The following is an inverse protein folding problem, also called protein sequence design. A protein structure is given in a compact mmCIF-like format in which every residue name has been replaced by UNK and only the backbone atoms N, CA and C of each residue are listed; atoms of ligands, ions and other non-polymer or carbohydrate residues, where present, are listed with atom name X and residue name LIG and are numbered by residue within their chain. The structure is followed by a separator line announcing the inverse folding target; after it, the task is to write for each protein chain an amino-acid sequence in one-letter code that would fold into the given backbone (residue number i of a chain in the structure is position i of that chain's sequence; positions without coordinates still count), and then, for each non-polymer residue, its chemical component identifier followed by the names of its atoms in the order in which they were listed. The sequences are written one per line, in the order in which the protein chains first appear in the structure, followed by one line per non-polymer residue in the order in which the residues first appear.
data_IF_087582477150
#
_entry.id   IF_087582477150
#
_cell.length_a   1.000
_cell.length_b   1.000
_cell.length_c   1.000
_cell.angle_alpha   90.00
_cell.angle_beta   90.00
_cell.angle_gamma   90.00
#
_symmetry.space_group_name_H-M   'P 1'
#
loop_
_entity.id
_entity.type
_entity.pdbx_description
1 polymer ?
#
# COMPACT_ATOMS: atom_id res chain seq x y z
N UNK A 1 16.44 -31.27 6.45
CA UNK A 1 17.76 -30.22 6.80
C UNK A 1 17.30 -30.33 7.95
N UNK A 2 18.20 -30.24 9.32
CA UNK A 2 17.87 -29.86 10.47
C UNK A 2 18.11 -28.01 10.66
N UNK A 3 17.07 -28.19 11.28
CA UNK A 3 16.66 -26.44 12.11
C UNK A 3 17.57 -25.91 12.21
N UNK A 4 18.76 -25.94 12.53
CA UNK A 4 20.16 -25.10 13.12
C UNK A 4 20.93 -24.98 11.76
N UNK A 5 21.04 -25.97 10.68
CA UNK A 5 21.96 -25.46 9.54
C UNK A 5 21.24 -25.02 8.69
N UNK A 6 19.57 -25.29 8.58
CA UNK A 6 19.20 -24.12 7.78
C UNK A 6 19.03 -22.51 8.40
N UNK A 7 19.27 -22.68 9.58
CA UNK A 7 19.60 -21.34 10.48
C UNK A 7 20.85 -20.65 9.81
N UNK A 8 21.47 -21.24 9.91
CA UNK A 8 23.18 -20.80 9.74
C UNK A 8 23.55 -20.69 8.27
N UNK A 9 22.66 -21.60 7.05
CA UNK A 9 22.67 -21.18 5.69
C UNK A 9 22.29 -19.94 5.64
N UNK A 10 20.66 -19.84 6.22
CA UNK A 10 20.37 -18.37 6.38
C UNK A 10 21.07 -16.75 6.25
N UNK A 11 21.84 -17.20 7.70
CA UNK A 11 23.01 -16.43 8.30
C UNK A 11 24.07 -15.98 7.46
N UNK A 12 24.85 -17.10 6.61
CA UNK A 12 25.72 -16.89 5.62
C UNK A 12 24.94 -16.50 4.49
N UNK A 13 24.15 -16.08 3.75
CA UNK A 13 23.46 -15.89 2.78
C UNK A 13 23.25 -14.55 3.07
N UNK A 14 22.65 -13.98 4.35
CA UNK A 14 22.25 -12.46 4.60
C UNK A 14 23.32 -11.91 4.38
N UNK A 15 23.13 -10.63 3.64
CA UNK A 15 24.02 -9.96 2.75
C UNK A 15 24.04 -8.44 4.04
N UNK A 16 23.01 -8.16 4.62
CA UNK A 16 22.81 -7.29 6.03
C UNK A 16 22.86 -7.78 7.12
N UNK A 17 23.34 -7.46 7.93
CA UNK A 17 22.71 -7.63 9.74
C UNK A 17 20.87 -7.34 9.95
N UNK A 18 20.90 -6.44 9.36
CA UNK A 18 19.23 -6.48 9.04
C UNK A 18 18.38 -7.38 8.84
N UNK A 19 18.79 -8.36 7.54
CA UNK A 19 18.29 -9.75 7.03
C UNK A 19 18.30 -10.61 8.02
N UNK A 20 18.89 -10.63 9.06
CA UNK A 20 18.79 -11.38 9.83
C UNK A 20 17.56 -11.53 10.61
N UNK A 21 16.59 -10.57 10.92
CA UNK A 21 15.47 -10.32 11.33
C UNK A 21 14.31 -11.22 10.56
N UNK A 22 14.28 -11.71 9.21
CA UNK A 22 13.88 -12.17 8.05
C UNK A 22 13.73 -13.62 8.49
N UNK A 23 14.85 -13.87 9.45
CA UNK A 23 14.70 -15.86 9.99
C UNK A 23 13.07 -16.09 9.76
N UNK A 24 12.45 -15.59 10.61
CA UNK A 24 11.48 -16.17 11.18
C UNK A 24 10.50 -16.82 9.71
N UNK A 25 10.02 -16.35 8.42
CA UNK A 25 9.74 -16.14 7.56
C UNK A 25 10.78 -16.95 6.11
N UNK A 26 12.27 -16.68 6.43
CA UNK A 26 12.76 -17.42 5.75
C UNK A 26 13.50 -19.09 5.20
N UNK A 27 13.14 -19.19 6.75
CA UNK A 27 13.02 -20.63 7.33
C UNK A 27 11.78 -21.32 6.88
N UNK A 28 10.93 -20.89 6.85
CA UNK A 28 9.27 -21.75 6.37
C UNK A 28 8.94 -21.16 5.00
N UNK A 29 9.81 -20.58 4.05
CA UNK A 29 9.21 -20.28 2.98
C UNK A 29 8.83 -21.03 1.95
N UNK A 30 9.31 -22.40 2.08
CA UNK A 30 8.97 -23.50 1.24
C UNK A 30 7.77 -24.47 2.12
N UNK A 31 7.22 -23.62 2.78
CA UNK A 31 6.33 -24.46 4.05
C UNK A 31 4.57 -24.74 3.38
N UNK A 32 3.96 -25.67 4.06
CA UNK A 32 2.79 -25.38 3.49
C UNK A 32 1.94 -25.00 4.65
N UNK A 33 1.05 -24.07 4.61
CA UNK A 33 0.30 -23.69 5.38
C UNK A 33 -0.59 -24.89 5.93
N UNK A 34 -0.86 -25.19 7.33
CA UNK A 34 -2.06 -25.37 7.47
C UNK A 34 -3.03 -24.83 8.58
N UNK A 35 -4.11 -25.55 9.04
CA UNK A 35 -5.54 -24.47 9.80
C UNK A 35 -5.00 -24.31 10.88
N UNK A 36 -4.47 -25.69 11.59
CA UNK A 36 -3.81 -25.10 12.90
C UNK A 36 -2.86 -24.14 13.32
N UNK A 37 -2.11 -23.77 12.45
CA UNK A 37 -1.51 -23.04 12.37
C UNK A 37 -1.68 -21.35 12.47
N UNK A 38 -3.27 -21.30 12.16
CA UNK A 38 -3.78 -19.97 11.77
C UNK A 38 -5.23 -20.04 12.83
N UNK A 39 -4.92 -21.04 13.48
CA UNK A 39 -6.20 -20.83 14.77
C UNK A 39 -5.85 -20.33 16.15
N UNK A 40 -6.81 -19.24 15.79
CA UNK A 40 -6.88 -18.06 17.25
C UNK A 40 -5.67 -17.35 17.20
N UNK A 41 -5.06 -17.25 16.30
CA UNK A 41 -3.74 -16.38 16.21
C UNK A 41 -4.39 -14.95 16.08
N UNK A 42 -3.74 -13.43 17.34
CA UNK A 42 -3.78 -12.48 17.44
C UNK A 42 -2.93 -11.87 16.73
N UNK A 43 -3.61 -11.47 15.30
CA UNK A 43 -2.68 -9.98 14.62
C UNK A 43 -3.01 -9.02 14.99
N UNK A 44 -2.27 -7.42 15.20
CA UNK A 44 -2.06 -6.38 15.42
C UNK A 44 -1.72 -5.86 14.11
N UNK A 45 -2.55 -5.05 13.31
CA UNK A 45 -2.02 -3.63 12.40
C UNK A 45 -1.73 -2.43 12.67
N UNK A 46 -0.48 -1.74 12.67
CA UNK A 46 -0.51 -0.79 13.37
C UNK A 46 -0.18 0.39 11.88
N UNK A 47 -1.03 1.29 12.26
CA UNK A 47 -0.84 2.67 11.03
C UNK A 47 -1.14 3.73 11.93
N UNK A 48 -0.01 4.89 12.00
CA UNK A 48 -0.53 5.83 12.14
C UNK A 48 -0.60 7.06 11.07
N UNK A 49 -1.35 7.53 10.66
CA UNK A 49 -1.98 8.08 9.37
C UNK A 49 -1.06 9.78 9.69
N UNK A 50 -1.01 10.01 8.51
CA UNK A 50 -0.33 11.20 8.02
C UNK A 50 -0.95 11.89 7.25
N UNK A 51 -1.93 12.70 7.51
CA UNK A 51 -2.88 13.56 6.39
C UNK A 51 -3.18 12.48 5.64
N UNK A 52 -4.53 12.60 4.58
CA UNK A 52 -5.35 11.53 3.77
C UNK A 52 -5.89 10.61 4.40
N UNK A 53 -5.89 10.13 3.23
CA UNK A 53 -6.68 8.45 3.23
C UNK A 53 -5.82 7.52 2.57
N UNK A 54 -3.90 7.67 2.02
CA UNK A 54 -3.57 6.74 1.44
C UNK A 54 -3.20 5.22 2.16
N UNK A 55 -2.90 5.37 3.11
CA UNK A 55 -1.76 4.58 4.28
C UNK A 55 -3.11 3.82 4.89
N UNK A 56 -4.16 4.64 5.19
CA UNK A 56 -5.48 4.02 5.65
C UNK A 56 -6.09 3.02 4.52
N UNK A 57 -6.45 3.47 3.72
CA UNK A 57 -6.63 2.70 2.66
C UNK A 57 -5.90 1.14 2.32
N UNK A 58 -4.31 1.36 2.10
CA UNK A 58 -4.03 0.20 1.79
C UNK A 58 -3.65 -0.66 3.11
N UNK A 59 -3.88 0.05 4.70
CA UNK A 59 -4.42 -0.84 5.87
C UNK A 59 -5.56 -1.61 6.19
N UNK A 60 -6.84 -0.64 5.10
CA UNK A 60 -7.75 -1.45 5.48
C UNK A 60 -7.91 -2.67 4.17
N UNK A 61 -6.89 -2.89 2.71
CA UNK A 61 -6.95 -3.77 1.65
C UNK A 61 -5.85 -4.69 2.73
N UNK A 62 -5.50 -4.41 3.18
CA UNK A 62 -4.29 -5.37 3.98
C UNK A 62 -5.10 -6.35 5.16
N UNK A 63 -6.07 -5.43 5.52
CA UNK A 63 -6.39 -6.19 6.73
C UNK A 63 -7.67 -6.69 6.66
N UNK A 64 -8.43 -6.64 5.38
CA UNK A 64 -9.69 -7.16 4.23
C UNK A 64 -8.75 -8.73 3.88
N UNK A 65 -7.64 -9.11 3.29
CA UNK A 65 -6.99 -9.86 3.15
C UNK A 65 -6.43 -10.87 4.22
N UNK A 66 -6.25 -10.62 5.09
CA UNK A 66 -6.10 -11.01 6.47
C UNK A 66 -7.40 -12.05 7.02
N UNK A 67 -8.31 -11.09 7.19
CA UNK A 67 -9.17 -11.81 7.46
C UNK A 67 -10.13 -12.97 6.69
N UNK A 68 -9.57 -12.55 5.03
CA UNK A 68 -10.11 -13.76 3.96
C UNK A 68 -9.45 -14.80 4.22
N UNK A 69 -7.79 -14.63 4.42
CA UNK A 69 -6.94 -15.71 4.39
C UNK A 69 -6.80 -16.55 5.50
N UNK A 70 -7.31 -15.79 6.35
CA UNK A 70 -7.22 -16.28 7.50
C UNK A 70 -8.63 -16.40 8.99
N UNK A 71 -9.64 -16.93 8.44
CA UNK A 71 -11.25 -16.68 9.13
C UNK A 71 -10.56 -16.72 10.52
N UNK A 72 -9.96 -17.49 10.92
CA UNK A 72 -10.34 -18.12 12.51
C UNK A 72 -9.39 -16.85 13.27
N UNK A 73 -8.51 -15.93 12.45
CA UNK A 73 -7.82 -15.33 12.96
C UNK A 73 -8.30 -14.24 13.99
N UNK A 74 -7.98 -13.29 14.95
CA UNK A 74 -8.27 -12.29 15.42
C UNK A 74 -7.94 -10.99 15.14
N UNK A 75 -7.94 -10.48 14.28
CA UNK A 75 -7.37 -8.98 13.58
C UNK A 75 -7.75 -7.73 14.27
N UNK A 76 -6.80 -7.44 14.23
CA UNK A 76 -7.28 -5.72 14.74
C UNK A 76 -6.34 -4.82 14.34
N UNK A 77 -7.06 -3.39 13.85
CA UNK A 77 -5.99 -2.18 13.51
C UNK A 77 -5.58 -1.24 14.97
N UNK A 78 -4.51 -1.05 14.84
CA UNK A 78 -4.31 0.18 16.35
C UNK A 78 -3.66 1.50 15.00
N UNK A 79 -4.46 2.33 15.99
CA UNK A 79 -4.53 3.58 15.47
C UNK A 79 -4.91 4.86 16.28
N UNK A 80 -4.03 5.71 15.24
CA UNK A 80 -4.60 6.99 16.21
C UNK A 80 -5.91 7.84 15.57
N UNK A 81 -6.97 7.61 14.50
CA UNK A 81 -7.60 8.01 13.39
C UNK A 81 -8.47 6.73 13.93
N UNK A 82 -9.26 6.42 14.30
CA UNK A 82 -10.15 4.87 14.35
C UNK A 82 -11.35 5.76 13.10
N UNK A 83 -12.01 7.11 13.75
CA UNK A 83 -12.71 7.91 12.85
C UNK A 83 -12.72 7.86 11.23
N UNK A 84 -11.17 7.77 10.43
CA UNK A 84 -11.23 7.80 9.41
C UNK A 84 -11.02 6.32 9.24
N UNK A 85 -11.44 5.05 10.16
CA UNK A 85 -11.80 3.98 9.53
C UNK A 85 -13.07 3.51 9.45
N UNK A 86 -13.86 3.98 10.19
CA UNK A 86 -15.24 3.94 9.96
C UNK A 86 -16.24 4.88 8.98
N UNK A 87 -15.08 5.89 8.17
CA UNK A 87 -15.76 6.44 7.16
C UNK A 87 -15.84 5.55 6.19
N UNK A 88 -14.58 4.69 5.84
CA UNK A 88 -14.68 3.57 5.29
C UNK A 88 -15.15 2.37 5.11
N UNK A 89 -15.84 1.91 6.32
CA UNK A 89 -17.06 0.94 6.42
C UNK A 89 -15.94 -0.06 7.75
N UNK A 90 -14.68 0.53 8.49
CA UNK A 90 -14.28 -0.37 9.20
C UNK A 90 -14.92 -0.22 10.54
N UNK A 91 -15.29 -0.03 11.47
CA UNK A 91 -16.28 0.13 12.81
C UNK A 91 -15.86 -1.16 13.77
N UNK A 92 -15.23 -2.13 13.25
CA UNK A 92 -14.82 -3.00 14.52
C UNK A 92 -13.42 -3.61 14.55
N UNK A 93 -13.02 -4.04 15.45
CA UNK A 93 -12.04 -4.33 15.69
C UNK A 93 -10.84 -3.61 15.80
N UNK A 94 -11.42 -2.20 15.98
CA UNK A 94 -10.08 -0.94 16.22
C UNK A 94 -9.89 -0.47 17.70
N UNK A 95 -8.12 -0.08 17.51
CA UNK A 95 -7.71 -0.13 19.10
C UNK A 95 -7.07 1.09 18.58
N UNK A 96 -7.93 2.45 19.46
CA UNK A 96 -7.63 4.19 19.71
C UNK A 96 -5.94 4.03 20.35
N UNK A 97 -5.04 4.25 20.02
CA UNK A 97 -3.93 4.97 20.10
C UNK A 97 -3.96 6.42 20.48
N UNK A 98 -3.02 6.62 21.91
CA UNK A 98 -3.44 8.36 21.90
C UNK A 98 -2.32 8.45 22.63
N UNK A 99 -1.93 9.75 22.09
CA UNK A 99 -0.71 10.39 22.87
C UNK A 99 -0.21 10.68 24.12
N UNK A 100 0.69 10.37 24.72
CA UNK A 100 1.39 10.40 25.86
C UNK A 100 1.19 11.80 27.01
N UNK A 101 1.05 12.90 25.48
CA UNK A 101 0.97 14.48 26.06
C UNK A 101 -0.72 14.85 26.24
N UNK A 102 -1.22 14.41 25.78
CA UNK A 102 -3.27 14.46 25.53
C UNK A 102 -3.15 15.21 24.87
N UNK A 103 -2.43 15.53 23.94
CA UNK A 103 -2.66 16.71 22.70
C UNK A 103 -3.35 15.92 21.64
N UNK A 104 -4.56 16.35 21.18
CA UNK A 104 -5.62 15.49 19.94
C UNK A 104 -5.23 16.38 18.94
N UNK A 105 -4.44 17.32 18.43
CA UNK A 105 -4.14 17.80 17.11
C UNK A 105 -4.24 17.21 15.97
N UNK A 106 -4.58 17.32 14.90
CA UNK A 106 -4.92 16.23 14.20
C UNK A 106 -5.32 14.75 14.48
N UNK A 107 -5.60 14.43 15.43
CA UNK A 107 -6.26 12.80 16.34
C UNK A 107 -5.37 12.36 16.53
N UNK A 108 -3.92 13.04 16.90
CA UNK A 108 -2.36 12.58 17.04
C UNK A 108 -1.82 11.57 15.79
N UNK A 109 -2.22 11.93 14.65
CA UNK A 109 -2.06 11.84 13.14
C UNK A 109 -0.24 12.33 13.53
N UNK A 110 0.94 11.26 12.51
CA UNK A 110 2.34 11.77 12.45
C UNK A 110 2.54 11.39 13.70
N UNK A 111 2.33 10.84 14.97
CA UNK A 111 3.22 10.60 15.85
C UNK A 111 3.92 10.03 16.53
N UNK A 112 5.31 9.48 16.13
CA UNK A 112 6.17 8.56 16.70
C UNK A 112 5.13 7.74 17.99
N UNK A 113 6.07 6.39 17.66
CA UNK A 113 5.45 5.43 18.54
C UNK A 113 5.74 5.59 19.40
N UNK A 114 7.11 5.91 20.24
CA UNK A 114 7.18 6.04 21.81
C UNK A 114 6.54 7.66 22.33
N UNK A 115 6.14 8.42 21.50
CA UNK A 115 4.74 9.17 21.99
C UNK A 115 3.31 8.51 22.43
N UNK A 116 2.85 7.67 21.87
CA UNK A 116 2.41 6.93 21.90
C UNK A 116 1.78 6.36 23.19
N UNK A 117 0.74 5.95 23.71
CA UNK A 117 0.15 5.22 24.49
C UNK A 117 -1.76 4.23 23.94
N UNK A 118 -1.59 3.04 25.04
CA UNK A 118 -3.01 2.68 24.46
C UNK A 118 -3.44 2.00 26.16
N UNK A 119 -4.34 2.47 26.23
CA UNK A 119 -5.18 2.05 27.55
C UNK A 119 -5.37 0.12 28.02
N UNK A 120 -5.58 -0.10 26.70
CA UNK A 120 -5.83 -1.98 26.97
C UNK A 120 -5.86 -2.28 25.95
N UNK A 121 -3.99 -2.97 25.78
CA UNK A 121 -3.78 -3.62 24.03
C UNK A 121 -3.70 -4.85 24.70
N UNK A 122 -4.27 -5.63 23.69
CA UNK A 122 -4.53 -7.10 23.47
C UNK A 122 -2.93 -7.85 23.55
N UNK A 123 -2.80 -9.12 23.77
CA UNK A 123 -1.40 -9.55 23.40
C UNK A 123 -1.40 -9.47 21.78
N UNK A 124 -0.66 -9.38 21.40
CA UNK A 124 -0.77 -9.90 19.77
C UNK A 124 0.25 -10.90 19.25
N UNK A 125 0.30 -11.87 18.70
CA UNK A 125 1.09 -12.61 17.97
C UNK A 125 1.87 -12.87 17.12
N UNK A 126 1.42 -11.71 16.41
CA UNK A 126 2.09 -11.18 14.97
C UNK A 126 1.56 -9.09 14.86
N UNK A 127 2.30 -8.49 14.63
CA UNK A 127 2.35 -7.21 14.65
C UNK A 127 2.80 -6.95 13.07
N UNK A 128 1.51 -6.45 12.15
CA UNK A 128 2.36 -5.72 11.29
C UNK A 128 2.42 -3.96 11.78
N UNK A 129 3.40 -3.30 10.64
CA UNK A 129 3.40 -1.73 11.13
C UNK A 129 3.50 -1.29 9.64
N UNK A 130 2.76 -0.49 9.38
CA UNK A 130 2.70 0.50 8.27
C UNK A 130 3.41 2.04 9.01
N UNK A 131 4.83 1.97 8.43
CA UNK A 131 5.70 3.27 8.44
C UNK A 131 4.64 4.13 8.23
N UNK A 132 5.08 5.64 9.11
CA UNK A 132 4.84 6.79 9.21
C UNK A 132 5.08 7.51 8.05
N UNK A 133 4.69 8.02 7.25
CA UNK A 133 4.98 8.63 5.77
C UNK A 133 6.47 9.50 6.10
N UNK A 134 7.35 9.57 5.45
CA UNK A 134 8.53 10.36 5.00
C UNK A 134 9.61 10.05 6.31
N UNK A 135 9.16 8.59 7.48
CA UNK A 135 10.00 8.26 8.37
C UNK A 135 10.58 6.74 8.39
N UNK A 136 11.44 5.74 8.47
CA UNK A 136 12.19 4.64 8.66
C UNK A 136 11.21 4.39 9.71
N UNK A 137 11.15 3.06 9.73
CA UNK A 137 10.58 2.41 10.71
C UNK A 137 11.87 2.30 11.85
N UNK A 138 11.04 3.02 13.19
CA UNK A 138 11.80 2.62 14.39
C UNK A 138 11.79 1.58 15.48
N UNK A 139 12.39 0.66 15.09
CA UNK A 139 12.33 -0.51 16.30
C UNK A 139 11.97 -0.55 17.97
N UNK A 140 12.93 0.56 18.08
CA UNK A 140 13.22 1.10 19.71
C UNK A 140 12.29 1.89 20.37
N UNK A 141 11.52 2.77 19.17
CA UNK A 141 10.46 3.66 19.36
C UNK A 141 9.59 2.52 19.62
N UNK A 142 9.23 1.50 18.37
CA UNK A 142 8.17 0.76 18.78
C UNK A 142 7.94 -0.06 20.40
N UNK A 143 8.49 -0.52 20.58
CA UNK A 143 8.83 -1.41 21.22
C UNK A 143 8.82 -0.31 22.81
N UNK A 144 8.88 0.81 22.92
CA UNK A 144 8.24 1.83 24.01
C UNK A 144 6.84 1.87 24.11
N UNK A 145 6.07 1.29 23.27
CA UNK A 145 4.15 1.39 22.85
C UNK A 145 4.20 0.17 23.00
N UNK A 146 5.42 -1.04 22.83
CA UNK A 146 4.54 -2.18 22.71
C UNK A 146 5.92 -2.84 23.27
N UNK A 147 6.27 -3.32 24.64
CA UNK A 147 7.30 -3.98 25.15
C UNK A 147 7.64 -5.38 25.12
N UNK A 148 6.93 -5.53 24.84
CA UNK A 148 6.76 -7.55 24.37
C UNK A 148 7.61 -8.18 23.09
N UNK A 149 7.14 -6.54 22.14
CA UNK A 149 7.65 -6.52 21.02
C UNK A 149 8.79 -7.06 20.39
N UNK A 150 9.31 -7.92 19.62
CA UNK A 150 10.36 -8.78 19.63
C UNK A 150 10.45 -8.42 17.62
N UNK A 151 11.82 -8.52 16.95
CA UNK A 151 12.05 -8.66 15.71
C UNK A 151 11.24 -10.11 15.06
N UNK A 152 11.26 -10.97 15.57
CA UNK A 152 10.39 -12.41 15.13
C UNK A 152 9.11 -12.23 15.53
N UNK A 153 8.36 -11.12 15.88
CA UNK A 153 6.54 -10.76 15.98
C UNK A 153 6.35 -9.78 15.18
N UNK A 154 7.68 -8.66 14.95
CA UNK A 154 7.37 -7.07 14.20
C UNK A 154 7.52 -7.21 13.08
N UNK A 155 6.64 -6.92 11.73
CA UNK A 155 6.99 -7.37 10.59
C UNK A 155 6.79 -5.83 9.95
N UNK A 156 7.58 -4.90 9.01
CA UNK A 156 7.62 -3.74 8.39
C UNK A 156 6.14 -4.38 7.15
N UNK A 157 5.64 -3.72 6.63
CA UNK A 157 5.20 -2.78 5.45
C UNK A 157 5.46 -2.29 4.48
N UNK A 158 5.57 -1.93 3.18
CA UNK A 158 5.89 -0.24 2.47
C UNK A 158 4.48 0.20 2.34
N UNK A 159 4.47 1.33 1.96
CA UNK A 159 3.81 1.26 0.66
C UNK A 159 4.05 1.27 -0.59
N UNK A 160 3.20 1.85 -1.24
CA UNK A 160 3.89 1.01 -2.81
C UNK A 160 5.19 1.97 -3.38
N UNK A 161 6.16 0.77 -3.54
CA UNK A 161 7.79 1.56 -3.57
C UNK A 161 8.15 2.10 -2.75
N UNK A 162 7.84 1.74 -1.44
CA UNK A 162 8.57 2.47 -0.18
C UNK A 162 9.78 3.13 -0.15
N UNK A 163 10.22 4.50 0.24
CA UNK A 163 11.49 4.88 -0.22
C UNK A 163 12.66 4.44 0.97
N UNK A 164 12.34 4.19 1.91
CA UNK A 164 13.03 3.59 3.29
C UNK A 164 13.18 2.30 3.65
N UNK A 165 13.59 1.11 2.77
CA UNK A 165 13.97 -0.16 2.91
C UNK A 165 14.69 -0.22 4.22
N UNK A 166 14.91 -1.23 4.83
CA UNK A 166 14.12 -3.08 4.44
C UNK A 166 12.69 -2.93 4.87
N UNK A 167 12.16 -3.92 4.31
CA UNK A 167 10.64 -4.04 4.28
C UNK A 167 10.69 -5.18 4.17
N UNK A 168 9.74 -5.86 5.61
CA UNK A 168 9.11 -7.57 5.32
C UNK A 168 8.62 -7.72 4.27
N UNK A 169 7.23 -7.09 4.08
CA UNK A 169 6.31 -7.19 3.17
C UNK A 169 6.54 -6.21 2.32
N UNK A 170 7.80 -5.66 1.36
CA UNK A 170 7.79 -4.76 0.29
C UNK A 170 6.36 -4.69 -0.94
N UNK A 171 5.57 -3.99 -0.65
CA UNK A 171 4.78 -3.48 -1.73
C UNK A 171 5.00 -2.90 -2.68
N UNK A 172 4.55 -3.15 -3.94
CA UNK A 172 5.20 -2.38 -4.93
C UNK A 172 5.45 -2.93 -6.19
N UNK A 173 6.38 -2.54 -7.54
CA UNK A 173 6.39 -3.30 -8.84
C UNK A 173 7.82 -3.18 -8.54
N UNK A 174 8.13 -4.48 -8.98
CA UNK A 174 9.92 -4.56 -9.61
C UNK A 174 10.05 -5.84 -8.62
N UNK A 175 11.25 -6.57 -8.68
CA UNK A 175 11.73 -8.05 -8.48
C UNK A 175 11.46 -8.03 -7.25
N UNK A 176 12.28 -7.52 -6.89
CA UNK A 176 12.30 -7.28 -5.25
C UNK A 176 11.21 -7.35 -4.12
N UNK A 177 10.04 -6.53 -5.06
CA UNK A 177 8.69 -6.15 -4.28
C UNK A 177 7.87 -7.88 -4.50
N UNK A 178 6.95 -7.44 -3.84
CA UNK A 178 5.70 -8.96 -3.35
C UNK A 178 4.15 -8.29 -4.36
N UNK A 179 4.04 -7.15 -5.13
CA UNK A 179 3.23 -6.69 -5.69
C UNK A 179 2.85 -5.69 -5.08
N UNK A 180 1.61 -5.66 -5.70
CA UNK A 180 0.91 -4.07 -5.54
C UNK A 180 -0.94 -5.03 -5.06
N UNK A 181 -1.57 -4.23 -4.01
CA UNK A 181 -2.55 -4.78 -3.29
C UNK A 181 -4.05 -3.95 -4.14
N UNK A 182 -4.42 -5.25 -4.58
CA UNK A 182 -6.18 -4.83 -5.79
C UNK A 182 -6.83 -5.24 -4.60
N UNK A 183 -8.17 -4.36 -4.84
CA UNK A 183 -9.42 -4.71 -4.36
C UNK A 183 -10.55 -5.16 -5.21
N UNK A 184 -11.52 -5.78 -4.39
CA UNK A 184 -12.64 -6.38 -4.91
C UNK A 184 -13.69 -5.51 -4.82
N UNK A 185 -14.02 -4.79 -5.21
CA UNK A 185 -15.27 -3.30 -4.75
C UNK A 185 -16.40 -4.10 -5.60
N UNK A 186 -17.59 -3.95 -4.65
CA UNK A 186 -19.07 -3.86 -5.02
C UNK A 186 -19.47 -2.73 -5.30
N UNK A 187 -19.48 -2.32 -6.81
CA UNK A 187 -20.28 -1.49 -7.57
C UNK A 187 -21.87 -1.06 -7.29
N UNK A 188 -22.18 0.26 -7.16
CA UNK A 188 -23.40 0.59 -7.06
C UNK A 188 -23.38 2.02 -8.14
N UNK A 189 -24.22 2.25 -9.07
CA UNK A 189 -24.19 2.69 -10.34
C UNK A 189 -24.79 4.10 -9.88
N UNK A 190 -23.76 4.77 -10.35
CA UNK A 190 -23.92 6.56 -9.75
C UNK A 190 -24.58 7.13 -10.92
N UNK A 191 -25.66 8.00 -10.28
CA UNK A 191 -26.62 8.82 -10.70
C UNK A 191 -26.32 10.60 -10.74
N UNK A 192 -25.14 11.30 -10.38
CA UNK A 192 -24.58 11.84 -10.53
C UNK A 192 -24.24 13.06 -12.05
N UNK A 193 -23.72 11.94 -12.83
CA UNK A 193 -23.32 12.47 -14.15
C UNK A 193 -24.07 11.49 -15.13
N UNK A 194 -24.53 12.12 -16.47
CA UNK A 194 -24.88 11.56 -17.37
C UNK A 194 -23.54 11.13 -18.28
N UNK A 195 -23.37 9.88 -18.75
CA UNK A 195 -22.61 9.60 -19.99
C UNK A 195 -22.90 10.50 -21.42
N UNK A 196 -21.54 10.59 -22.19
CA UNK A 196 -20.15 10.38 -21.97
C UNK A 196 -19.43 11.39 -21.09
N UNK A 197 -18.37 11.17 -19.94
CA UNK A 197 -17.64 11.90 -19.40
C UNK A 197 -15.96 11.16 -19.14
N UNK A 198 -15.05 12.03 -19.07
CA UNK A 198 -13.93 11.97 -18.66
C UNK A 198 -13.94 12.21 -17.39
N UNK A 199 -12.91 11.64 -16.33
CA UNK A 199 -12.06 11.70 -15.04
C UNK A 199 -11.06 12.42 -15.17
N UNK A 200 -10.72 13.45 -13.80
CA UNK A 200 -9.54 13.75 -13.64
C UNK A 200 -9.71 14.02 -12.05
N UNK A 201 -8.74 13.28 -11.47
CA UNK A 201 -8.99 13.70 -10.00
C UNK A 201 -7.14 13.59 -9.92
N UNK A 202 -6.48 14.62 -10.18
CA UNK A 202 -5.15 15.27 -9.85
C UNK A 202 -5.07 15.85 -8.06
N UNK A 203 -3.82 16.38 -7.94
CA UNK A 203 -3.64 17.25 -6.73
C UNK A 203 -2.70 18.54 -7.41
N UNK A 204 -3.69 19.26 -6.56
CA UNK A 204 -2.72 20.97 -6.84
C UNK A 204 -1.45 21.02 -6.44
N UNK A 205 -0.40 21.74 -7.52
CA UNK A 205 0.48 21.57 -7.17
C UNK A 205 1.56 21.78 -6.09
N UNK A 206 2.23 21.44 -5.61
CA UNK A 206 3.22 21.93 -4.11
C UNK A 206 3.49 22.96 -4.82
N UNK A 207 4.08 24.00 -3.49
CA UNK A 207 4.41 25.23 -3.79
C UNK A 207 5.99 25.23 -4.74
N UNK A 208 6.90 24.08 -4.67
CA UNK A 208 7.89 24.09 -5.39
C UNK A 208 8.17 23.46 -6.76
N UNK A 209 6.78 23.30 -7.18
CA UNK A 209 6.15 22.38 -8.50
C UNK A 209 5.57 22.82 -9.92
N UNK A 210 5.92 23.25 -11.10
CA UNK A 210 4.78 23.52 -12.21
C UNK A 210 3.94 22.13 -12.36
N UNK A 211 3.20 21.56 -12.08
CA UNK A 211 3.17 20.11 -13.02
C UNK A 211 1.57 20.02 -12.94
N UNK A 212 0.54 20.22 -12.35
CA UNK A 212 -0.47 20.14 -11.96
C UNK A 212 -1.47 21.01 -13.12
N UNK A 213 -1.09 22.33 -13.20
CA UNK A 213 -2.03 23.22 -14.30
C UNK A 213 -1.32 22.25 -15.80
N UNK A 214 0.22 21.84 -15.47
CA UNK A 214 0.32 21.52 -16.92
C UNK A 214 0.00 20.22 -17.34
N UNK A 215 -0.02 19.27 -16.49
CA UNK A 215 -0.57 18.14 -16.25
C UNK A 215 -1.94 18.06 -16.58
N UNK A 216 -2.92 18.75 -16.63
CA UNK A 216 -4.49 18.96 -16.80
C UNK A 216 -4.32 19.51 -18.68
N UNK A 217 -3.52 20.32 -18.60
CA UNK A 217 -3.53 21.16 -20.24
C UNK A 217 -3.34 20.00 -21.27
N UNK A 218 -1.81 19.51 -21.05
CA UNK A 218 -1.68 18.41 -21.86
C UNK A 218 -2.80 17.58 -21.79
N UNK A 219 -3.72 16.67 -21.14
CA UNK A 219 -4.32 15.57 -21.00
C UNK A 219 -6.05 16.23 -21.73
N UNK A 220 -5.85 17.35 -21.18
CA UNK A 220 -7.21 18.18 -21.92
C UNK A 220 -6.93 18.11 -23.76
N UNK A 221 -5.87 18.49 -24.31
CA UNK A 221 -5.46 18.72 -25.08
C UNK A 221 -5.40 17.23 -25.99
N UNK A 222 -5.39 16.33 -25.58
CA UNK A 222 -5.31 15.40 -25.87
C UNK A 222 -6.77 14.35 -25.40
N UNK A 223 -7.53 14.32 -24.60
CA UNK A 223 -8.95 13.81 -24.51
C UNK A 223 -10.08 14.69 -25.47
N UNK A 224 -9.95 16.34 -25.69
CA UNK A 224 -10.14 17.15 -26.65
C UNK A 224 -10.06 16.52 -28.51
N UNK A 225 -9.05 16.09 -28.68
CA UNK A 225 -8.83 15.69 -29.69
C UNK A 225 -9.07 14.49 -30.08
N UNK A 226 -9.60 13.33 -29.26
CA UNK A 226 -9.92 12.10 -29.35
C UNK A 226 -10.94 11.69 -29.45
N UNK A 227 -12.09 12.81 -28.21
CA UNK A 227 -13.27 12.76 -28.40
C UNK A 227 -14.40 13.40 -28.79
N UNK A 228 -13.36 14.57 -29.26
CA UNK A 228 -14.77 15.80 -29.66
C UNK A 228 -15.27 14.96 -31.43
N UNK A 229 -14.17 14.45 -31.92
CA UNK A 229 -15.25 13.01 -33.26
C UNK A 229 -16.02 12.17 -33.46
N UNK A 230 -16.12 12.38 -31.81
CA UNK A 230 -16.98 11.30 -31.06
C UNK A 230 -18.20 11.31 -30.51
N UNK A 231 -18.36 12.67 -30.01
CA UNK A 231 -19.18 13.40 -28.54
C UNK A 231 -19.16 14.86 -28.95
N UNK A 232 -20.31 14.82 -29.66
CA UNK A 232 -20.94 16.45 -29.91
C UNK A 232 -21.15 17.21 -28.57
N UNK A 233 -21.91 16.56 -27.53
CA UNK A 233 -21.32 16.99 -26.47
C UNK A 233 -20.52 16.28 -24.89
N UNK A 234 -19.51 16.78 -24.68
CA UNK A 234 -18.68 15.47 -23.73
C UNK A 234 -18.47 16.50 -22.48
N UNK A 235 -18.43 15.79 -21.24
CA UNK A 235 -18.26 16.42 -19.77
C UNK A 235 -16.82 16.12 -19.62
N UNK A 236 -16.32 17.08 -18.51
CA UNK A 236 -15.20 16.73 -17.75
C UNK A 236 -15.13 16.74 -16.30
N UNK A 237 -15.20 15.80 -15.64
CA UNK A 237 -14.88 16.05 -14.01
C UNK A 237 -13.98 16.23 -13.97
N UNK A 238 -13.40 17.60 -12.96
CA UNK A 238 -12.59 18.12 -12.55
C UNK A 238 -12.59 18.11 -10.89
N UNK A 239 -11.65 18.32 -10.08
CA UNK A 239 -10.87 18.22 -8.52
C UNK A 239 -11.02 20.27 -8.94
N UNK A 240 -11.80 19.96 -7.92
CA UNK A 240 -11.85 21.61 -7.34
C UNK A 240 -11.01 23.15 -7.81
N UNK A 241 -9.72 22.84 -7.34
CA UNK A 241 -8.60 23.89 -7.38
C UNK A 241 -8.59 23.98 -8.51
N UNK A 242 -8.99 23.15 -10.10
CA UNK A 242 -8.83 23.58 -11.05
C UNK A 242 -9.75 24.63 -11.39
N UNK A 243 -11.36 24.39 -10.83
CA UNK A 243 -12.01 25.55 -11.09
C UNK A 243 -11.85 27.03 -10.34
N UNK A 244 -11.46 26.61 -9.31
CA UNK A 244 -10.47 28.12 -8.90
C UNK A 244 -9.66 28.96 -9.80
N UNK A 245 -8.61 27.67 -9.87
CA UNK A 245 -7.29 28.27 -10.50
C UNK A 245 -7.90 28.77 -12.14
N UNK A 246 -9.12 28.64 -13.14
CA UNK A 246 -9.79 28.98 -14.01
C UNK A 246 -10.53 30.44 -13.43
N UNK A 247 -10.82 30.58 -12.45
CA UNK A 247 -11.70 31.71 -12.41
C UNK A 247 -10.38 33.03 -11.86
N UNK A 248 -9.54 32.64 -11.39
CA UNK A 248 -8.80 33.51 -10.73
C UNK A 248 -6.99 33.58 -11.19
N UNK A 249 -7.22 32.73 -12.29
CA UNK A 249 -5.87 32.66 -13.19
C UNK A 249 -6.12 32.80 -14.75
N UNK A 250 -6.15 34.08 -15.38
CA UNK A 250 -6.57 34.71 -16.41
C UNK A 250 -5.40 33.67 -17.42
N UNK A 251 -4.27 33.66 -17.27
CA UNK A 251 -3.38 32.87 -18.09
C UNK A 251 -3.85 31.44 -18.41
N UNK A 252 -4.42 30.74 -16.80
CA UNK A 252 -4.90 29.27 -17.16
C UNK A 252 -5.82 29.29 -17.93
N UNK A 253 -6.70 30.26 -17.77
CA UNK A 253 -7.79 30.02 -18.33
C UNK A 253 -7.97 30.60 -20.38
N UNK A 254 -7.03 31.06 -20.50
CA UNK A 254 -6.80 31.44 -21.78
C UNK A 254 -5.85 30.27 -22.72
N UNK A 255 -5.08 29.50 -21.86
CA UNK A 255 -4.93 28.54 -22.31
C UNK A 255 -5.88 27.30 -22.49
N UNK A 256 -6.83 27.13 -21.56
CA UNK A 256 -7.58 26.11 -21.75
C UNK A 256 -8.13 26.62 -22.75
N UNK A 257 -9.39 27.48 -22.79
CA UNK A 257 -9.66 28.66 -24.40
C UNK A 257 -9.36 28.08 -25.36
N UNK A 258 -8.14 28.28 -25.44
CA UNK A 258 -7.22 28.26 -26.80
C UNK A 258 -6.85 26.92 -27.54
N UNK A 259 -7.11 25.91 -26.66
CA UNK A 259 -7.05 24.16 -26.56
C UNK A 259 -8.62 24.00 -27.15
N UNK A 260 -9.13 24.20 -25.97
CA UNK A 260 -10.93 23.37 -26.25
C UNK A 260 -11.54 24.11 -27.64
N UNK A 261 -11.17 25.51 -28.20
CA UNK A 261 -11.84 25.69 -29.76
C UNK A 261 -11.31 25.00 -30.50
N UNK A 262 -10.31 24.50 -30.63
CA UNK A 262 -9.85 23.55 -31.37
C UNK A 262 -10.69 22.50 -31.81
N UNK A 263 -11.21 22.30 -30.85
CA UNK A 263 -12.50 21.06 -30.73
C UNK A 263 -14.11 21.09 -30.73
N UNK A 264 -13.79 22.00 -29.94
CA UNK A 264 -15.10 22.54 -29.09
C UNK A 264 -15.76 23.72 -29.62
N UNK A 265 -16.98 24.45 -29.84
CA UNK A 265 -17.27 25.34 -30.03
C UNK A 265 -17.76 26.70 -28.84
N UNK A 266 -18.37 25.38 -27.95
CA UNK A 266 -19.13 26.20 -26.66
C UNK A 266 -18.05 25.26 -25.71
N UNK A 267 -18.01 26.11 -24.35
CA UNK A 267 -17.06 25.68 -23.45
C UNK A 267 -17.98 26.63 -21.69
N UNK A 268 -18.55 25.31 -21.49
CA UNK A 268 -19.23 25.62 -19.97
C UNK A 268 -18.12 24.90 -18.78
N UNK A 269 -18.85 26.31 -17.51
CA UNK A 269 -17.80 25.18 -16.38
C UNK A 269 -19.28 25.04 -15.28
N UNK A 270 -19.44 23.91 -14.87
CA UNK A 270 -20.52 23.96 -13.66
C UNK A 270 -19.64 23.91 -12.34
N UNK A 271 -19.92 24.45 -11.24
CA UNK A 271 -20.24 24.52 -10.07
C UNK A 271 -21.22 24.16 -8.99
N UNK A 272 -21.19 24.05 -7.98
CA UNK A 272 -22.35 23.12 -7.10
C UNK A 272 -23.51 24.21 -6.99
N UNK A 273 -23.34 25.34 -7.32
CA UNK A 273 -24.46 26.77 -7.05
C UNK A 273 -25.16 27.10 -8.48
N UNK A 274 -23.85 27.54 -9.55
CA UNK A 274 -24.31 27.86 -10.94
C UNK A 274 -23.66 27.13 -11.61
N UNK A 275 -23.75 27.35 -13.05
CA UNK A 275 -23.36 27.63 -14.05
C UNK A 275 -22.38 28.63 -15.53
N UNK A 276 -21.41 28.68 -15.15
CA UNK A 276 -20.97 29.63 -16.03
C UNK A 276 -20.40 29.31 -17.32
N UNK A 277 -20.85 29.93 -18.47
CA UNK A 277 -20.33 29.44 -19.42
C UNK A 277 -19.54 30.69 -20.18
N UNK A 278 -18.11 30.13 -20.58
CA UNK A 278 -16.99 30.49 -20.60
C UNK A 278 -16.72 31.10 -21.93
N UNK A 279 -17.15 30.15 -23.30
CA UNK A 279 -17.62 30.90 -24.19
C UNK A 279 -18.56 30.09 -25.47
N UNK A 280 -19.23 30.86 -26.23
CA UNK A 280 -20.13 29.84 -26.99
C UNK A 280 -20.55 30.56 -28.36
N UNK A 281 -20.76 29.63 -29.08
CA UNK A 281 -21.09 30.30 -30.50
C UNK A 281 -22.71 29.53 -31.22
N UNK A 282 -23.84 30.52 -30.75
CA UNK A 282 -24.82 29.41 -31.14
C UNK A 282 -25.40 28.89 -32.34
N UNK A 283 -24.18 28.97 -33.54
CA UNK A 283 -24.24 28.18 -34.40
C UNK A 283 -24.00 26.95 -34.80
N UNK A 284 -23.05 26.31 -33.51
CA UNK A 284 -22.61 25.20 -33.74
C UNK A 284 -22.60 24.76 -31.83
N UNK A 285 -23.91 23.65 -32.16
CA UNK A 285 -23.98 23.51 -30.64
C UNK A 285 -22.81 22.09 -29.82
N UNK A 286 -21.75 22.35 -30.58
CA UNK A 286 -20.61 21.25 -30.05
C UNK A 286 -20.53 22.06 -28.37
N UNK A 287 -20.37 21.30 -27.43
CA UNK A 287 -20.20 21.71 -26.27
C UNK A 287 -19.07 20.75 -25.25
N UNK A 288 -18.05 21.39 -24.54
CA UNK A 288 -17.72 20.57 -23.29
C UNK A 288 -17.90 21.50 -22.35
N UNK A 289 -18.20 20.74 -21.33
CA UNK A 289 -18.94 21.17 -20.31
C UNK A 289 -17.72 20.47 -18.83
N UNK A 290 -16.76 21.28 -18.56
CA UNK A 290 -16.01 21.17 -16.75
C UNK A 290 -17.13 20.79 -15.99
N UNK A 291 -16.81 19.97 -14.77
CA UNK A 291 -17.73 19.62 -14.25
C UNK A 291 -17.15 19.91 -12.54
N UNK A 292 -16.91 20.79 -12.24
CA UNK A 292 -16.68 21.03 -10.41
C UNK A 292 -17.38 21.04 -9.58
N UNK A 293 -18.81 20.50 -9.75
CA UNK A 293 -19.55 20.81 -8.79
C UNK A 293 -19.49 19.01 -8.07
N UNK A 294 -19.14 18.39 -8.74
CA UNK A 294 -19.06 16.54 -8.52
C UNK A 294 -17.61 16.16 -7.76
N UNK A 295 -16.44 16.96 -7.76
CA UNK A 295 -15.61 16.14 -6.67
C UNK A 295 -15.57 17.46 -5.20
N UNK A 296 -15.30 16.76 -4.43
CA UNK A 296 -15.02 14.90 -3.93
C UNK A 296 -16.21 14.48 -4.01
N UNK A 297 -15.93 12.84 -3.52
CA UNK A 297 -16.87 12.33 -3.34
C UNK A 297 -16.40 10.92 -2.76
N UNK A 298 -17.68 10.26 -2.24
CA UNK A 298 -17.41 8.97 -0.99
C UNK A 298 -16.46 8.04 -2.00
N UNK A 299 -15.25 7.35 -1.31
CA UNK A 299 -14.94 6.39 -2.73
C UNK A 299 -15.12 5.03 -3.35
N UNK A 300 -16.69 4.63 -2.39
CA UNK A 300 -17.54 3.79 -3.56
C UNK A 300 -17.93 4.64 -5.07
N UNK A 301 -18.86 5.70 -4.93
CA UNK A 301 -19.17 6.71 -5.60
C UNK A 301 -18.50 6.95 -6.26
N UNK A 302 -16.90 7.32 -6.24
CA UNK A 302 -15.50 7.77 -6.77
C UNK A 302 -15.25 7.17 -7.61
N UNK A 303 -14.99 5.14 -7.29
CA UNK A 303 -14.89 3.92 -7.76
C UNK A 303 -16.11 4.00 -9.13
N UNK A 304 -17.21 4.18 -8.62
CA UNK A 304 -18.19 4.27 -10.00
C UNK A 304 -18.05 5.13 -10.87
N UNK A 305 -18.06 6.65 -10.73
CA UNK A 305 -17.50 7.62 -11.23
C UNK A 305 -15.89 6.73 -12.76
N UNK A 306 -14.77 6.73 -12.16
CA UNK A 306 -14.23 5.87 -12.66
C UNK A 306 -14.83 4.85 -13.62
N UNK A 307 -15.38 3.87 -12.96
CA UNK A 307 -15.89 3.12 -14.26
C UNK A 307 -16.91 3.42 -15.53
N UNK A 308 -17.96 4.41 -14.88
CA UNK A 308 -18.52 4.75 -16.14
C UNK A 308 -18.52 5.90 -16.74
N UNK A 309 -16.95 6.60 -16.44
CA UNK A 309 -16.33 7.62 -17.36
C UNK A 309 -15.24 6.96 -19.03
N UNK A 310 -14.89 7.76 -20.10
CA UNK A 310 -14.53 7.19 -20.91
C UNK A 310 -13.33 6.42 -20.77
N UNK A 311 -12.57 5.47 -21.26
CA UNK A 311 -11.20 5.06 -21.19
C UNK A 311 -10.65 5.48 -20.74
N UNK A 312 -9.74 6.92 -21.11
CA UNK A 312 -9.33 7.72 -20.82
C UNK A 312 -9.23 8.15 -19.46
N UNK A 313 -8.31 8.10 -18.30
CA UNK A 313 -8.22 9.24 -17.01
C UNK A 313 -7.57 9.33 -16.50
N UNK A 314 -7.54 10.94 -16.27
CA UNK A 314 -6.37 10.90 -15.73
C UNK A 314 -6.24 11.39 -13.98
N UNK A 315 -5.20 10.89 -13.37
CA UNK A 315 -4.71 10.60 -11.81
C UNK A 315 -3.80 10.77 -11.26
N UNK A 316 -3.79 11.24 -9.87
CA UNK A 316 -2.69 11.35 -9.07
C UNK A 316 -2.82 10.06 -7.68
N UNK A 317 -1.87 9.76 -6.97
CA UNK A 317 -2.06 8.81 -5.84
C UNK A 317 -1.63 7.59 -6.61
N UNK A 318 -0.94 6.67 -5.82
CA UNK A 318 -1.02 5.41 -5.55
C UNK A 318 -2.30 4.30 -5.33
N UNK A 319 -3.12 5.07 -4.53
CA UNK A 319 -4.33 3.84 -4.23
C UNK A 319 -5.25 4.44 -5.57
N UNK A 320 -5.51 5.90 -6.21
CA UNK A 320 -6.53 6.24 -7.27
C UNK A 320 -5.92 5.11 -8.35
N UNK A 321 -4.58 4.99 -8.41
CA UNK A 321 -4.43 4.00 -10.07
C UNK A 321 -4.07 2.45 -9.14
N UNK A 322 -4.58 2.27 -8.53
CA UNK A 322 -4.74 0.67 -7.76
C UNK A 322 -5.56 0.59 -7.67
N UNK A 323 -6.94 1.36 -7.77
CA UNK A 323 -8.46 1.18 -7.68
C UNK A 323 -8.64 1.26 -9.02
N UNK A 324 -8.20 2.05 -9.55
CA UNK A 324 -8.78 1.90 -11.31
C UNK A 324 -8.28 0.84 -12.13
N UNK A 325 -6.89 0.36 -11.84
CA UNK A 325 -6.65 -1.28 -12.50
C UNK A 325 -7.41 -1.84 -11.94
N UNK A 326 -7.58 -2.14 -10.36
CA UNK A 326 -8.95 -2.99 -10.04
C UNK A 326 -9.97 -2.90 -10.29
N UNK A 327 -10.71 -1.88 -10.42
CA UNK A 327 -12.17 -1.56 -11.17
C UNK A 327 -12.41 -2.01 -12.27
N UNK A 328 -11.12 -1.53 -13.27
CA UNK A 328 -11.67 -0.68 -14.60
C UNK A 328 -10.46 -1.58 -15.26
N UNK A 329 -10.04 -2.68 -15.67
CA UNK A 329 -8.79 -3.18 -16.49
C UNK A 329 -9.12 -2.53 -18.14
N UNK A 330 -9.63 -2.33 -18.52
CA UNK A 330 -9.59 -1.98 -19.46
C UNK A 330 -9.50 0.05 -19.85
N UNK A 331 -9.09 0.66 -18.89
CA UNK A 331 -8.68 2.37 -18.77
C UNK A 331 -7.29 2.26 -19.04
N UNK A 332 -7.36 3.44 -19.71
CA UNK A 332 -5.81 3.78 -20.16
C UNK A 332 -5.94 4.87 -19.04
N UNK A 333 -4.92 4.55 -18.09
CA UNK A 333 -4.70 5.30 -17.05
C UNK A 333 -3.43 6.89 -17.35
N UNK A 334 -3.95 7.74 -17.23
CA UNK A 334 -3.13 8.85 -17.23
C UNK A 334 -2.43 8.94 -15.49
N UNK A 335 -1.45 9.65 -15.49
CA UNK A 335 -0.80 9.85 -14.15
C UNK A 335 -0.11 10.86 -14.36
N UNK A 336 -0.18 11.95 -12.84
CA UNK A 336 0.51 13.08 -12.46
C UNK A 336 1.55 12.24 -11.65
N UNK A 337 2.72 12.35 -11.86
CA UNK A 337 3.65 11.63 -11.19
C UNK A 337 3.80 12.72 -9.58
N UNK A 338 3.70 12.38 -9.10
CA UNK A 338 4.06 13.33 -7.66
C UNK A 338 5.62 13.41 -7.22
N UNK A 339 6.15 14.81 -7.07
CA UNK A 339 7.83 14.59 -6.28
C UNK A 339 7.85 13.77 -5.51
N UNK A 340 7.46 12.90 -4.45
CA UNK A 340 7.95 12.09 -3.50
C UNK A 340 7.24 10.57 -3.99
N UNK A 341 6.72 9.97 -5.14
CA UNK A 341 6.43 8.82 -5.75
C UNK A 341 7.09 8.64 -7.11
N UNK A 342 8.08 9.18 -7.47
CA UNK A 342 8.95 9.11 -8.58
C UNK A 342 9.48 7.51 -8.70
N UNK A 343 9.22 6.49 -7.71
CA UNK A 343 10.15 5.46 -7.42
C UNK A 343 9.10 4.16 -8.31
N UNK A 344 7.93 4.77 -7.87
CA UNK A 344 6.91 3.77 -8.98
C UNK A 344 6.21 4.28 -9.73
N UNK A 345 6.23 5.68 -10.17
CA UNK A 345 6.62 5.81 -12.04
C UNK A 345 6.97 5.07 -12.60
N UNK A 346 8.60 5.26 -12.18
CA UNK A 346 9.90 4.89 -13.02
C UNK A 346 9.37 3.24 -12.99
N UNK A 347 8.99 2.42 -11.98
CA UNK A 347 9.00 1.41 -12.14
C UNK A 347 7.68 0.60 -12.86
N UNK A 348 6.67 1.27 -13.04
CA UNK A 348 5.58 1.13 -13.86
C UNK A 348 5.94 1.19 -15.09
N UNK A 349 6.65 2.07 -15.83
CA UNK A 349 7.10 2.60 -16.85
C UNK A 349 8.35 1.57 -17.01
N UNK A 350 8.86 0.97 -16.51
CA UNK A 350 9.40 -0.10 -16.64
C UNK A 350 9.09 -1.40 -17.01
N UNK A 351 7.65 -1.35 -16.20
CA UNK A 351 7.13 -3.00 -16.12
C UNK A 351 5.72 -2.85 -16.77
N UNK A 352 5.14 -1.93 -17.63
CA UNK A 352 3.50 -1.25 -18.22
C UNK A 352 4.06 -1.28 -19.91
N UNK A 353 3.29 -1.39 -20.59
CA UNK A 353 3.57 -1.28 -22.04
C UNK A 353 2.66 0.36 -22.26
N UNK A 354 2.62 0.84 -20.75
CA UNK A 354 2.99 2.56 -21.13
C UNK A 354 3.97 3.39 -20.78
N UNK A 355 4.95 3.16 -21.78
CA UNK A 355 6.14 3.85 -22.08
C UNK A 355 6.09 5.42 -21.91
N UNK A 356 4.87 6.16 -21.86
CA UNK A 356 4.90 7.73 -21.34
C UNK A 356 4.60 7.94 -19.91
N UNK A 357 4.63 6.67 -18.99
CA UNK A 357 5.40 7.22 -17.57
C UNK A 357 6.54 7.56 -17.01
N UNK A 358 7.31 7.32 -18.35
CA UNK A 358 8.73 7.77 -18.05
C UNK A 358 9.56 9.12 -17.50
N UNK A 359 8.23 9.97 -18.22
CA UNK A 359 8.32 11.13 -18.03
C UNK A 359 7.26 12.22 -17.23
N UNK A 360 7.27 13.40 -16.62
CA UNK A 360 6.14 14.26 -16.40
C UNK A 360 5.96 15.16 -17.44
N UNK A 361 6.52 14.77 -18.23
CA UNK A 361 6.13 15.69 -19.45
C UNK A 361 5.11 15.00 -20.58
N UNK A 362 5.09 13.42 -20.12
CA UNK A 362 4.24 12.51 -21.22
C UNK A 362 3.19 11.59 -20.13
N UNK A 363 3.35 11.54 -18.94
CA UNK A 363 2.77 10.99 -18.18
C UNK A 363 1.44 11.18 -17.61
N UNK A 364 1.11 12.76 -17.96
CA UNK A 364 -0.70 13.29 -18.19
C UNK A 364 -0.83 13.26 -19.52
N UNK A 365 -0.70 12.31 -20.67
CA UNK A 365 -1.05 12.18 -22.07
C UNK A 365 -0.32 12.91 -22.89
N UNK A 366 -0.50 12.64 -24.11
CA UNK A 366 0.11 13.52 -25.21
C UNK A 366 -0.43 13.16 -26.54
N UNK A 367 -0.71 14.13 -27.70
CA UNK A 367 -1.16 13.78 -28.93
C UNK A 367 -0.96 12.39 -29.78
N UNK A 368 0.35 12.15 -29.16
CA UNK A 368 1.07 10.42 -29.62
C UNK A 368 0.47 9.30 -29.22
N UNK A 369 0.14 9.57 -27.93
CA UNK A 369 -0.77 8.51 -27.16
C UNK A 369 -2.03 8.16 -27.52
N UNK A 370 -2.59 8.49 -28.35
CA UNK A 370 -4.09 8.63 -28.32
C UNK A 370 -4.70 7.13 -28.64
N UNK A 371 -3.60 6.38 -29.47
CA UNK A 371 -3.87 5.15 -29.88
C UNK A 371 -3.29 4.13 -28.83
N UNK A 372 -2.89 4.39 -27.46
CA UNK A 372 -2.30 3.47 -26.76
C UNK A 372 -3.39 2.63 -26.25
N UNK A 373 -3.03 1.26 -26.79
CA UNK A 373 -3.72 -0.12 -25.46
C UNK A 373 -2.98 -0.09 -24.51
N UNK A 374 -3.10 -0.56 -23.38
CA UNK A 374 -3.08 -1.05 -22.18
C UNK A 374 -3.59 -2.34 -22.01
N UNK A 375 -3.10 -3.43 -21.87
CA UNK A 375 -3.63 -4.26 -21.21
C UNK A 375 -3.42 -4.75 -20.01
N UNK A 376 -3.71 -4.55 -18.87
CA UNK A 376 -4.09 -4.42 -17.39
C UNK A 376 -3.67 -5.80 -16.88
N UNK A 377 -4.26 -7.33 -17.42
CA UNK A 377 -3.97 -8.44 -17.22
C UNK A 377 -2.58 -9.01 -16.65
N UNK A 378 -2.27 -9.34 -17.84
CA UNK A 378 -0.16 -9.35 -17.45
C UNK A 378 0.27 -9.07 -16.67
N UNK A 379 0.07 -7.57 -16.07
CA UNK A 379 0.71 -7.07 -15.33
C UNK A 379 -0.02 -7.00 -13.97
N UNK A 380 -1.08 -7.35 -13.67
CA UNK A 380 -1.94 -7.71 -12.37
C UNK A 380 -1.46 -8.88 -12.20
N UNK A 381 -1.58 -9.95 -12.88
CA UNK A 381 -0.88 -11.28 -12.66
C UNK A 381 0.10 -11.55 -12.15
N UNK A 382 1.24 -10.76 -12.56
CA UNK A 382 2.90 -11.03 -12.10
C UNK A 382 2.97 -10.15 -11.13
N UNK A 383 2.04 -9.36 -10.99
CA UNK A 383 2.41 -8.08 -9.64
C UNK A 383 1.26 -7.93 -8.16
N UNK A 384 0.19 -9.24 -8.31
CA UNK A 384 -0.44 -9.53 -7.52
C UNK A 384 0.20 -9.65 -6.15
N UNK A 385 -0.24 -8.82 -5.08
CA UNK A 385 0.69 -9.18 -3.69
C UNK A 385 -0.37 -10.70 -3.07
N UNK A 386 -1.51 -10.67 -3.65
CA UNK A 386 -2.24 -11.55 -2.88
C UNK A 386 -1.60 -13.23 -3.46
N UNK A 387 -0.73 -13.10 -4.46
CA UNK A 387 0.29 -15.04 -4.71
C UNK A 387 1.42 -14.74 -3.73
N UNK A 388 2.73 -13.63 -3.82
CA UNK A 388 3.92 -13.22 -3.38
C UNK A 388 3.88 -12.97 -1.57
N UNK A 389 2.61 -11.80 -1.49
CA UNK A 389 2.58 -11.60 -0.30
C UNK A 389 1.82 -12.59 0.79
N UNK A 390 1.24 -13.21 0.49
CA UNK A 390 -0.09 -14.73 1.18
C UNK A 390 1.37 -15.37 1.21
N UNK A 391 2.03 -16.31 0.37
CA UNK A 391 3.36 -16.68 0.98
C UNK A 391 4.09 -16.46 1.88
N UNK A 392 5.03 -15.03 1.96
CA UNK A 392 5.55 -14.92 2.95
C UNK A 392 4.62 -14.31 4.19
N UNK A 393 3.57 -14.28 4.11
CA UNK A 393 2.62 -14.07 5.48
C UNK A 393 2.18 -15.54 5.77
N UNK A 394 2.30 -16.90 5.07
CA UNK A 394 2.28 -17.96 5.57
C UNK A 394 3.30 -18.65 6.58
N UNK A 395 4.36 -18.00 5.79
CA UNK A 395 5.67 -18.55 6.29
C UNK A 395 5.37 -17.59 7.94
N UNK A 396 5.20 -16.56 7.97
CA UNK A 396 5.26 -15.78 8.91
C UNK A 396 4.31 -16.43 10.23
N UNK A 397 3.94 -17.04 9.81
CA UNK A 397 2.35 -17.73 10.53
C UNK A 397 2.74 -18.98 11.18
N UNK A 398 3.23 -20.01 9.94
CA UNK A 398 4.14 -20.95 10.62
C UNK A 398 5.14 -21.30 11.11
N UNK A 399 5.88 -19.66 11.02
CA UNK A 399 7.12 -19.81 12.21
C UNK A 399 6.48 -19.16 13.48
N UNK A 400 5.59 -18.18 13.58
CA UNK A 400 4.66 -17.98 14.87
C UNK A 400 4.57 -19.10 16.11
N UNK A 401 3.89 -20.16 14.96
CA UNK A 401 3.29 -21.47 15.33
C UNK A 401 4.37 -22.04 16.16
N UNK A 402 5.45 -22.21 15.17
CA UNK A 402 7.20 -23.16 16.47
C UNK A 402 7.54 -22.53 17.05
N UNK A 403 7.43 -20.89 17.17
CA UNK A 403 8.08 -19.92 17.73
C UNK A 403 7.38 -20.68 19.03
N UNK A 404 6.10 -20.52 19.32
CA UNK A 404 5.51 -20.91 20.63
C UNK A 404 6.07 -22.29 21.05
N UNK A 405 5.64 -23.07 20.12
CA UNK A 405 6.00 -24.91 20.62
C UNK A 405 7.39 -24.80 21.17
N UNK A 406 8.26 -23.75 20.63
CA UNK A 406 9.98 -24.24 20.76
C UNK A 406 10.59 -22.98 21.43
N UNK A 407 9.73 -21.99 22.56
CA UNK A 407 9.57 -20.77 23.10
C UNK A 407 11.26 -20.72 23.47
N UNK A 408 11.99 -21.85 24.20
CA UNK A 408 13.01 -21.38 24.74
C UNK A 408 14.25 -21.30 23.27
N UNK A 409 14.32 -22.24 22.20
CA UNK A 409 15.01 -22.30 21.21
C UNK A 409 14.90 -20.91 20.18
N UNK A 410 13.75 -20.74 20.25
CA UNK A 410 13.82 -19.13 19.26
C UNK A 410 13.84 -17.71 20.01
N UNK A 411 13.64 -17.86 21.66
CA UNK A 411 14.22 -16.84 22.14
C UNK A 411 16.00 -16.46 22.57
N UNK A 412 16.43 -17.73 22.36
CA UNK A 412 18.18 -17.98 22.38
C UNK A 412 18.28 -17.47 21.32
N UNK A 413 18.25 -17.35 20.05
CA UNK A 413 18.06 -17.29 18.85
C UNK A 413 18.09 -15.54 18.63
N UNK A 414 17.01 -15.25 19.38
CA UNK A 414 16.82 -13.82 19.12
C UNK A 414 17.64 -13.29 20.04
N UNK A 415 17.88 -13.78 20.76
CA UNK A 415 18.87 -13.31 22.18
C UNK A 415 20.58 -12.73 21.21
N UNK A 416 20.71 -13.81 20.77
CA UNK A 416 22.33 -13.98 19.60
C UNK A 416 22.13 -13.71 18.71
N UNK A 417 21.14 -12.99 17.95
CA UNK A 417 21.05 -11.35 17.24
C UNK A 417 21.18 -10.22 17.66
N UNK A 418 20.63 -9.97 18.54
CA UNK A 418 20.21 -8.82 19.18
C UNK A 418 21.79 -8.34 19.99
N UNK A 419 22.05 -9.48 20.81
CA UNK A 419 23.71 -9.15 21.38
C UNK A 419 24.99 -9.51 20.50
N UNK A 420 24.90 -9.64 19.21
CA UNK A 420 26.22 -9.75 18.42
C UNK A 420 26.05 -8.46 17.19
N UNK A 421 27.02 -8.11 16.46
CA UNK A 421 27.27 -7.39 15.65
C UNK A 421 27.45 -7.48 14.62
N UNK A 422 28.16 -8.73 14.23
CA UNK A 422 28.08 -9.49 13.19
C UNK A 422 28.00 -10.52 12.82
N UNK A 423 27.58 -11.19 11.56
CA UNK A 423 27.25 -12.40 10.88
C UNK A 423 27.79 -13.46 11.46
N UNK A 424 28.89 -13.16 11.58
CA UNK A 424 30.20 -14.28 12.29
C UNK A 424 30.11 -14.53 13.56
N UNK A 425 29.60 -13.73 14.55
CA UNK A 425 29.72 -13.77 15.48
C UNK A 425 28.46 -14.63 16.18
N UNK A 426 27.23 -14.11 15.23
CA UNK A 426 26.22 -15.13 15.25
C UNK A 426 25.84 -16.51 15.09
N UNK A 427 27.17 -17.27 13.67
CA UNK A 427 27.38 -18.02 13.59
C UNK A 427 27.90 -18.92 14.57
N UNK A 428 28.68 -18.11 15.40
CA UNK A 428 30.24 -18.76 16.42
C UNK A 428 29.05 -18.90 17.85
N UNK A 429 28.34 -18.33 18.09
CA UNK A 429 27.55 -18.50 19.10
C UNK A 429 26.46 -19.92 18.55
N UNK A 430 25.97 -19.90 17.52
CA UNK A 430 24.77 -20.74 17.35
C UNK A 430 25.99 -22.73 17.10
N UNK A 431 27.02 -22.70 16.87
CA UNK A 431 27.76 -23.50 16.97
C UNK A 431 27.77 -23.69 17.95
N UNK A 432 28.49 -23.12 19.29
CA UNK A 432 28.12 -23.34 20.44
C UNK A 432 26.74 -23.79 20.85
N UNK A 433 25.63 -23.31 20.67
CA UNK A 433 24.68 -23.97 21.28
C UNK A 433 24.20 -25.20 20.74
N UNK A 434 24.55 -25.16 19.18
CA UNK A 434 24.73 -26.65 18.09
C UNK A 434 25.08 -28.03 19.57
N UNK A 435 26.65 -27.55 19.57
CA UNK A 435 27.40 -28.12 20.54
C UNK A 435 27.27 -28.72 21.88
N UNK A 436 26.18 -27.66 22.82
CA UNK A 436 25.87 -27.63 23.91
C UNK A 436 24.33 -28.68 24.02
N UNK A 437 23.60 -28.65 23.07
CA UNK A 437 22.16 -29.49 22.56
C UNK A 437 23.01 -30.79 22.79
N UNK A 438 23.59 -31.16 21.73
CA UNK A 438 24.02 -32.79 21.39
C UNK A 438 24.92 -33.33 22.44
N UNK A 439 26.03 -32.51 23.47
CA UNK A 439 26.19 -32.72 24.81
C UNK A 439 25.21 -33.37 25.77
N UNK A 440 23.89 -32.57 25.88
CA UNK A 440 23.01 -32.84 26.57
C UNK A 440 22.01 -34.10 26.20
N UNK A 441 22.10 -34.32 24.86
CA UNK A 441 21.39 -35.64 24.60
C UNK A 441 21.85 -36.57 24.84
N UNK A 442 23.20 -36.25 24.85
CA UNK A 442 24.59 -38.11 25.03
C UNK A 442 24.35 -38.31 26.13
N UNK A 443 24.26 -37.69 27.24
CA UNK A 443 24.09 -37.68 28.58
C UNK A 443 22.65 -38.39 28.67
N UNK A 444 22.17 -37.71 28.39
CA UNK A 444 20.07 -38.10 28.71
C UNK A 444 20.06 -39.60 28.38
N UNK A 445 20.56 -40.04 26.71
CA UNK A 445 20.70 -41.12 26.50
C UNK A 445 21.27 -42.22 27.44
N UNK A 446 23.30 -41.63 27.44
CA UNK A 446 23.23 -42.49 28.46
C UNK A 446 23.05 -42.99 30.20
N UNK A 447 22.15 -41.78 30.50
CA UNK A 447 21.22 -41.79 31.71
C UNK A 447 19.74 -42.83 31.60
N UNK A 448 19.62 -43.33 30.20
CA UNK A 448 17.87 -44.22 29.96
C UNK A 448 18.73 -44.96 29.83
N UNK A 449 19.86 -45.30 29.48
CA UNK A 449 20.65 -46.86 29.26
C UNK A 449 21.29 -47.51 30.16
N UNK A 450 21.45 -46.42 31.11
CA UNK A 450 21.77 -46.80 32.02
C UNK A 450 20.97 -47.67 33.39
N UNK A 451 19.71 -46.59 33.50
CA UNK A 451 17.53 -47.22 33.92
C UNK A 451 17.59 -48.27 33.23
N UNK A 452 17.83 -48.57 32.00
CA UNK A 452 16.96 -50.01 31.24
C UNK A 452 18.11 -50.99 31.72
N UNK A 453 19.58 -50.69 31.76
CA UNK A 453 20.31 -51.69 32.13
C UNK A 453 19.61 -52.49 34.16
N UNK A 454 19.68 -51.82 34.90
CA UNK A 454 19.27 -51.40 36.02
C UNK A 454 17.87 -52.18 36.66
N UNK A 455 16.88 -51.90 35.27
CA UNK A 455 15.49 -53.01 35.19
C UNK A 455 15.41 -54.36 35.05
N UNK A 456 16.77 -54.90 33.93
CA UNK A 456 16.81 -56.13 33.43
C UNK A 456 17.16 -57.00 34.52
N UNK A 457 17.98 -56.84 35.67
CA UNK A 457 18.47 -57.57 36.92
C UNK A 457 17.71 -57.52 38.26
N UNK A 458 16.44 -56.88 37.90
CA UNK A 458 15.22 -57.92 38.91
C UNK A 458 14.03 -58.38 38.19
#
# INVERSE_FOLDING_TARGET
MDQFDSIKKIVKESKSYEELYNIPWKLYHSSKLLSKYYKNISIGIFNIPCGGFGDIILTKTFNDYLIEWYPTAKVRICTTSPQKYNLIGITDNLIKLERKDGVNYDDGECSPFDKLKVKNIPRFDIMFVVPIINKPFNYNQFKKLIPYSTYFNTFTMSEYNGEFPPYTLPIGVGDENLGILFNNFKYKQQDLIKKPYALVYIQPSPSWGVHARYCFLSYLEMICNKYSKRYRLFQIIIPEWIHEDINYDNQFYLKIKKIVEKYYKNLSIVYPDDEVILFEDNTNKSKLTLRGDILPQKREIFISLMKDSVNDILVTGDQSLTDIISCCKYKIVWYQIAPWKQGLAKKLSEHLPNQYFKSYRTSCGTLDSINLNINWKVFMEKYDFRKKGKKRINSIIIANYHQKKNKLFFNQLLEIIQKSRKNTMVLNKLRTLQTIKKKRKTKRRKKKNSKSKSKSKK
#
